data_IF_972752940650
#
_entry.id   IF_972752940650
#
_cell.length_a   1.000
_cell.length_b   1.000
_cell.length_c   1.000
_cell.angle_alpha   90.00
_cell.angle_beta   90.00
_cell.angle_gamma   90.00
#
_symmetry.space_group_name_H-M   'P 1'
#
loop_
_entity.id
_entity.type
_entity.pdbx_description
1 polymer ?
#
# COMPACT_ATOMS: atom_id res chain seq x y z
N UNK A 1 -40.92 -1.84 17.82
CA UNK A 1 -39.77 -1.04 17.52
C UNK A 1 -38.69 -1.80 16.83
N UNK A 2 -38.56 -3.51 17.29
CA UNK A 2 -37.70 -4.38 16.98
C UNK A 2 -37.26 -4.83 15.18
N UNK A 3 -38.65 -4.86 14.71
CA UNK A 3 -39.10 -4.46 13.42
C UNK A 3 -38.27 -3.28 12.59
N UNK A 4 -38.22 -2.19 12.68
CA UNK A 4 -37.96 -0.79 12.18
C UNK A 4 -36.14 -1.02 11.90
N UNK A 5 -35.80 -1.25 13.31
CA UNK A 5 -34.09 -1.37 13.35
C UNK A 5 -33.65 -2.64 12.50
N UNK A 6 -34.49 -3.28 12.10
CA UNK A 6 -33.62 -4.63 11.09
C UNK A 6 -34.21 -4.01 9.58
N UNK A 7 -35.30 -3.60 9.18
CA UNK A 7 -35.63 -2.87 8.37
C UNK A 7 -34.41 -1.70 7.61
N UNK A 8 -33.63 -0.94 8.67
CA UNK A 8 -33.00 0.43 8.55
C UNK A 8 -31.07 -0.24 8.43
N UNK A 9 -31.33 -1.41 9.37
CA UNK A 9 -29.54 -2.00 9.27
C UNK A 9 -29.84 -3.34 7.28
N UNK A 10 -31.05 -3.73 7.16
CA UNK A 10 -31.05 -4.08 6.02
C UNK A 10 -30.88 -3.12 4.78
N UNK A 11 -31.52 -1.69 4.61
CA UNK A 11 -31.92 -0.92 3.86
C UNK A 11 -30.18 -0.15 3.90
N UNK A 12 -29.52 0.18 4.80
CA UNK A 12 -27.75 0.34 5.00
C UNK A 12 -26.72 -0.64 4.53
N UNK A 13 -27.28 -2.01 4.52
CA UNK A 13 -26.35 -2.87 3.45
C UNK A 13 -26.78 -2.65 1.80
N UNK A 14 -28.17 -2.58 1.58
CA UNK A 14 -28.73 -2.33 0.36
C UNK A 14 -28.56 -1.25 -0.53
N UNK A 15 -27.90 -0.22 0.21
CA UNK A 15 -27.89 1.32 -0.37
C UNK A 15 -26.52 1.20 -0.33
N UNK A 16 -25.21 0.61 -0.19
CA UNK A 16 -24.16 0.63 -0.53
C UNK A 16 -23.73 0.46 -2.16
N UNK A 17 -23.62 1.11 -3.03
CA UNK A 17 -23.08 0.57 -4.37
C UNK A 17 -21.69 0.33 -4.45
N UNK A 18 -21.55 -1.38 -4.43
CA UNK A 18 -20.22 -1.70 -4.57
C UNK A 18 -20.18 -1.27 -6.22
N UNK A 19 -19.86 0.09 -6.38
CA UNK A 19 -18.99 0.48 -7.42
C UNK A 19 -17.44 0.37 -7.25
N UNK A 20 -17.63 -0.12 -8.02
CA UNK A 20 -15.62 -1.12 -8.35
C UNK A 20 -15.25 0.81 -8.88
N UNK A 21 -14.70 1.15 -7.84
CA UNK A 21 -14.27 2.43 -8.20
C UNK A 21 -13.02 2.41 -9.12
N UNK A 22 -12.99 2.63 -10.38
CA UNK A 22 -12.05 2.93 -11.48
C UNK A 22 -11.23 4.17 -10.41
N UNK A 23 -9.38 3.22 -9.98
CA UNK A 23 -9.00 4.64 -9.71
C UNK A 23 -8.30 5.29 -10.86
N UNK A 24 -9.05 6.35 -10.93
CA UNK A 24 -8.73 7.47 -11.70
C UNK A 24 -7.55 8.29 -10.70
N UNK A 25 -6.23 8.01 -11.47
CA UNK A 25 -5.32 8.57 -10.85
C UNK A 25 -4.49 9.55 -12.02
N UNK A 26 -5.09 10.90 -11.98
CA UNK A 26 -4.77 12.20 -12.20
C UNK A 26 -5.10 12.13 -13.85
N UNK A 27 -5.66 11.92 -14.34
CA UNK A 27 -6.32 11.35 -16.21
C UNK A 27 -5.67 10.41 -16.75
N UNK A 28 -5.04 9.66 -16.10
CA UNK A 28 -4.51 8.51 -16.37
C UNK A 28 -5.18 6.89 -15.72
N UNK A 29 -6.19 6.74 -17.11
CA UNK A 29 -7.04 5.31 -16.39
C UNK A 29 -5.59 4.39 -16.26
N UNK A 30 -5.64 3.51 -14.80
CA UNK A 30 -4.85 2.76 -14.85
C UNK A 30 -5.04 1.55 -15.46
N UNK A 31 -4.59 0.90 -16.33
CA UNK A 31 -5.01 -0.18 -16.69
C UNK A 31 -4.46 -1.41 -15.70
N UNK A 32 -5.10 -2.70 -15.47
CA UNK A 32 -4.11 -3.17 -14.44
C UNK A 32 -3.01 -4.06 -14.72
N UNK A 33 -2.60 -3.67 -16.25
CA UNK A 33 -1.06 -4.26 -16.36
C UNK A 33 -0.22 -3.65 -16.34
N UNK A 34 -0.58 -2.65 -15.59
CA UNK A 34 1.07 -1.15 -14.85
C UNK A 34 1.02 -1.88 -12.83
N UNK A 35 0.00 -2.52 -12.78
CA UNK A 35 0.40 -3.01 -11.11
C UNK A 35 1.47 -4.88 -11.19
N UNK A 36 2.69 -3.66 -10.84
CA UNK A 36 3.41 -4.78 -10.56
C UNK A 36 3.32 -5.76 -9.23
N UNK A 37 4.27 -7.13 -9.22
CA UNK A 37 3.99 -7.66 -8.47
C UNK A 37 4.33 -7.31 -6.56
N UNK A 38 4.86 -6.53 -6.90
CA UNK A 38 5.29 -5.52 -5.70
C UNK A 38 4.34 -4.60 -5.16
N UNK A 39 3.22 -4.27 -6.14
CA UNK A 39 2.01 -3.57 -5.63
C UNK A 39 1.09 -4.94 -4.80
N UNK A 40 0.78 -5.96 -5.30
CA UNK A 40 0.18 -6.97 -4.75
C UNK A 40 0.94 -7.50 -3.78
N UNK A 41 2.49 -7.48 -3.57
CA UNK A 41 2.87 -8.00 -2.24
C UNK A 41 2.90 -6.69 -1.35
N UNK A 42 2.40 -5.43 -1.39
CA UNK A 42 2.58 -4.29 -0.78
C UNK A 42 1.37 -4.18 0.17
N UNK A 43 -0.07 -4.43 -1.06
CA UNK A 43 -1.29 -4.51 -0.67
C UNK A 43 -2.07 -5.96 0.10
N UNK A 44 -0.83 -6.65 -0.05
CA UNK A 44 -1.64 -8.28 0.62
C UNK A 44 -0.86 -8.25 2.27
N UNK A 45 -0.42 -7.26 2.52
CA UNK A 45 0.38 -7.01 3.83
C UNK A 45 -0.60 -6.50 4.97
N UNK A 46 -0.55 -6.91 5.93
CA UNK A 46 -1.29 -6.41 6.86
C UNK A 46 -0.17 -6.35 8.60
N UNK A 47 -0.70 -5.06 8.64
CA UNK A 47 0.49 -5.00 9.68
C UNK A 47 -0.45 -4.96 11.35
N UNK A 48 -0.08 -5.13 12.35
CA UNK A 48 -0.48 -5.36 13.71
C UNK A 48 -1.09 -3.85 14.40
N UNK A 49 -1.64 -2.79 13.51
CA UNK A 49 -2.41 -1.49 13.69
C UNK A 49 -3.77 -2.13 14.58
N UNK A 50 -4.24 -1.04 14.48
CA UNK A 50 -5.09 -1.09 15.79
C UNK A 50 -5.13 -0.11 17.07
N UNK A 51 -5.32 -0.27 18.13
CA UNK A 51 -5.48 -0.05 19.47
C UNK A 51 -4.39 0.04 20.11
N UNK A 52 -3.63 0.60 20.79
CA UNK A 52 -2.20 1.21 21.40
C UNK A 52 -2.11 -0.43 22.06
N UNK A 53 -2.99 -0.77 22.37
CA UNK A 53 -3.13 -1.96 23.34
C UNK A 53 -2.46 -3.34 22.81
N UNK A 54 -3.05 -3.38 21.30
CA UNK A 54 -2.90 -4.77 20.42
C UNK A 54 -1.64 -4.42 19.72
N UNK A 55 -1.42 -3.29 19.22
CA UNK A 55 -0.16 -2.96 18.35
C UNK A 55 1.32 -2.74 19.69
N UNK A 56 0.65 -2.65 21.15
CA UNK A 56 2.37 -3.19 22.08
C UNK A 56 2.23 -4.65 22.40
N UNK A 57 1.10 -5.09 22.02
CA UNK A 57 1.24 -6.85 22.09
C UNK A 57 2.20 -7.62 20.53
N UNK A 58 1.92 -6.62 19.62
CA UNK A 58 2.44 -7.02 18.31
C UNK A 58 1.44 -8.10 17.48
N UNK A 59 0.28 -7.05 17.72
CA UNK A 59 -0.83 -8.03 17.29
C UNK A 59 -1.20 -9.58 17.62
N UNK A 60 -0.97 -9.96 18.89
CA UNK A 60 -1.13 -11.06 19.18
C UNK A 60 -2.26 -10.86 20.23
N UNK A 61 -3.11 -10.94 19.60
CA UNK A 61 -4.81 -10.65 20.37
C UNK A 61 -6.23 -11.18 19.95
N UNK A 62 -6.02 -12.36 19.32
CA UNK A 62 -7.15 -13.27 18.47
C UNK A 62 -7.90 -13.81 19.48
N UNK A 63 -7.10 -13.96 20.34
CA UNK A 63 -8.41 -14.76 21.79
C UNK A 63 -8.58 -13.99 22.62
N UNK A 64 -7.76 -12.78 22.80
CA UNK A 64 -8.46 -11.31 23.57
C UNK A 64 -9.30 -10.78 22.87
N UNK A 65 -10.41 -10.42 24.00
CA UNK A 65 -11.52 -9.15 23.51
C UNK A 65 -11.12 -7.83 24.71
N UNK A 66 -12.70 -7.14 24.61
CA UNK A 66 -12.85 -5.44 24.67
C UNK A 66 -11.75 -4.62 24.74
N UNK A 67 -11.38 -4.95 23.66
CA UNK A 67 -10.94 -3.89 22.36
C UNK A 67 -11.77 -3.26 21.52
N UNK A 68 -11.78 -2.13 20.72
CA UNK A 68 -12.11 -2.09 19.88
C UNK A 68 -11.89 -2.56 17.93
N UNK A 69 -10.16 -2.94 18.54
CA UNK A 69 -9.68 -3.87 17.56
C UNK A 69 -10.11 -5.06 17.06
N UNK A 70 -10.51 -5.15 18.12
CA UNK A 70 -11.82 -6.77 17.72
C UNK A 70 -12.43 -6.81 16.62
N UNK A 71 -13.38 -5.73 15.94
CA UNK A 71 -13.59 -5.90 15.29
C UNK A 71 -13.54 -5.70 13.91
N UNK A 72 -11.88 -5.78 13.86
CA UNK A 72 -11.13 -6.59 12.99
C UNK A 72 -10.58 -7.74 13.05
N UNK A 73 -10.30 -8.04 14.02
CA UNK A 73 -8.91 -9.16 14.93
C UNK A 73 -10.18 -10.36 14.55
N UNK A 74 -11.34 -10.38 15.88
CA UNK A 74 -12.07 -10.93 15.96
C UNK A 74 -13.17 -10.47 16.83
N UNK A 75 -14.38 -10.38 16.12
CA UNK A 75 -15.57 -9.67 16.64
C UNK A 75 -16.60 -10.27 17.40
N UNK A 76 -16.27 -11.66 18.35
CA UNK A 76 -16.15 -12.38 19.73
C UNK A 76 -15.99 -11.31 20.77
N UNK A 77 -14.76 -10.75 20.39
CA UNK A 77 -14.21 -9.85 21.09
C UNK A 77 -15.02 -8.65 22.06
N UNK A 78 -16.23 -8.28 21.66
CA UNK A 78 -16.99 -7.26 21.57
C UNK A 78 -17.85 -7.78 22.64
N UNK A 79 -18.28 -9.31 22.40
CA UNK A 79 -19.21 -9.54 23.48
C UNK A 79 -18.53 -9.88 25.16
N UNK A 80 -17.33 -9.33 24.82
CA UNK A 80 -16.82 -9.30 26.62
C UNK A 80 -16.33 -7.68 27.11
N UNK A 81 -17.03 -6.59 26.00
CA UNK A 81 -17.47 -5.49 27.13
C UNK A 81 -18.85 -5.46 27.75
N UNK A 82 -18.56 -4.87 28.79
CA UNK A 82 -19.36 -4.83 29.67
C UNK A 82 -20.05 -3.22 29.98
N UNK A 83 -19.32 -2.05 29.24
CA UNK A 83 -19.31 -1.04 29.58
C UNK A 83 -18.93 -0.21 27.80
N UNK A 84 -19.56 0.86 27.69
CA UNK A 84 -19.84 1.73 26.55
C UNK A 84 -18.26 2.51 26.58
N UNK A 85 -17.72 2.44 25.25
CA UNK A 85 -16.10 2.49 25.31
C UNK A 85 -16.12 3.65 24.01
N UNK A 86 -15.26 4.60 24.35
CA UNK A 86 -15.11 5.43 22.72
C UNK A 86 -13.03 5.30 22.99
N UNK A 87 -12.85 4.86 21.87
CA UNK A 87 -11.42 4.49 21.54
C UNK A 87 -11.13 5.63 20.71
N UNK A 88 -9.90 6.15 20.92
CA UNK A 88 -9.12 6.89 19.79
C UNK A 88 -7.46 6.87 20.12
N UNK A 89 -6.79 6.18 19.21
CA UNK A 89 -5.53 5.91 18.85
C UNK A 89 -4.76 6.80 18.08
N UNK A 90 -4.16 8.03 19.02
CA UNK A 90 -3.20 8.33 17.52
C UNK A 90 -1.87 7.79 17.76
N UNK A 91 -1.46 7.87 16.60
CA UNK A 91 0.09 7.01 15.61
C UNK A 91 0.84 8.25 15.28
N UNK A 92 1.64 8.11 15.97
CA UNK A 92 3.13 8.53 15.17
C UNK A 92 3.83 7.73 14.31
N UNK A 93 3.63 7.38 13.35
CA UNK A 93 4.78 6.26 12.15
C UNK A 93 6.30 7.16 11.75
N UNK A 94 7.52 6.57 12.00
CA UNK A 94 8.60 6.81 12.06
C UNK A 94 9.55 6.01 10.27
N UNK A 95 9.39 6.03 9.35
CA UNK A 95 9.87 5.00 8.47
C UNK A 95 11.07 5.21 8.63
N UNK A 96 12.49 4.60 8.75
CA UNK A 96 13.47 4.71 8.34
C UNK A 96 14.11 3.78 7.37
N UNK A 97 14.31 4.32 5.98
CA UNK A 97 15.42 3.01 4.96
C UNK A 97 16.62 3.95 4.82
N UNK A 98 17.42 2.75 4.53
CA UNK A 98 18.89 2.66 4.37
C UNK A 98 18.89 2.07 2.64
N UNK A 99 19.81 2.31 1.71
CA UNK A 99 19.80 2.20 0.29
C UNK A 99 21.67 2.28 0.57
N UNK A 100 21.92 0.76 -0.07
CA UNK A 100 22.92 0.63 -0.51
C UNK A 100 23.84 1.07 -2.41
N UNK A 101 24.11 2.34 -2.15
CA UNK A 101 24.30 2.92 -3.27
C UNK A 101 26.17 3.13 -3.23
N UNK A 102 26.80 3.10 -4.43
CA UNK A 102 27.91 3.98 -4.80
C UNK A 102 28.23 5.44 -5.09
N UNK A 103 29.11 6.02 -3.74
CA UNK A 103 30.19 5.21 -2.86
C UNK A 103 29.86 4.82 -1.61
N UNK A 104 28.64 5.54 -1.51
CA UNK A 104 28.14 5.21 0.24
C UNK A 104 26.67 5.13 0.14
N UNK A 105 26.56 4.54 1.52
CA UNK A 105 24.85 4.74 2.23
C UNK A 105 24.20 5.87 2.59
N UNK A 106 22.94 5.77 1.57
CA UNK A 106 21.94 6.92 1.76
C UNK A 106 20.87 6.42 2.58
N UNK A 107 20.28 7.10 3.87
CA UNK A 107 20.08 7.37 4.51
C UNK A 107 18.95 7.86 4.66
N UNK A 108 17.25 7.98 4.60
CA UNK A 108 15.93 8.68 4.73
C UNK A 108 15.25 8.49 5.56
N UNK A 109 14.53 9.44 6.31
CA UNK A 109 13.69 9.17 7.80
C UNK A 109 12.52 10.12 7.08
N UNK A 110 11.08 9.07 7.25
CA UNK A 110 9.65 9.71 6.74
C UNK A 110 9.13 9.52 7.94
N UNK A 111 8.64 10.90 8.49
CA UNK A 111 7.68 10.87 9.76
C UNK A 111 6.17 10.90 9.67
N UNK A 112 5.32 10.66 9.88
CA UNK A 112 3.47 10.83 9.78
C UNK A 112 3.10 10.50 11.12
N UNK A 113 2.11 11.92 11.19
CA UNK A 113 0.67 11.39 11.79
C UNK A 113 0.19 11.09 11.46
N UNK A 114 -0.96 9.91 12.26
CA UNK A 114 -2.04 9.37 11.47
C UNK A 114 -2.87 8.82 12.53
N UNK A 115 -4.25 8.35 12.82
CA UNK A 115 -4.53 7.65 13.58
C UNK A 115 -5.17 6.06 13.32
N UNK A 116 -4.17 4.87 14.39
CA UNK A 116 -4.31 3.96 14.18
C UNK A 116 -5.66 3.12 14.09
N UNK A 117 -6.48 3.85 15.60
CA UNK A 117 -7.99 3.35 15.47
C UNK A 117 -8.64 4.55 15.98
N UNK A 118 -10.19 4.50 15.72
CA UNK A 118 -11.30 5.76 16.13
C UNK A 118 -12.39 5.10 16.33
N UNK A 119 -12.87 4.96 17.38
CA UNK A 119 -14.46 4.46 17.30
C UNK A 119 -14.98 4.24 18.74
N UNK A 120 -16.08 3.95 18.50
CA UNK A 120 -17.41 3.54 19.69
C UNK A 120 -17.53 2.12 20.06
N UNK A 121 -17.62 1.54 21.04
CA UNK A 121 -18.21 0.07 21.56
C UNK A 121 -19.35 0.52 22.23
N UNK A 122 -20.84 0.34 22.13
CA UNK A 122 -21.85 0.39 22.96
C UNK A 122 -22.18 -1.35 23.32
N UNK A 123 -22.68 -0.86 24.70
CA UNK A 123 -23.29 -2.31 24.96
C UNK A 123 -24.91 -2.13 24.83
N UNK A 124 -25.42 -2.69 24.57
CA UNK A 124 -26.87 -2.35 23.96
C UNK A 124 -28.03 -3.44 24.71
N UNK A 125 -27.02 -4.76 25.42
CA UNK A 125 -27.71 -5.54 26.32
C UNK A 125 -26.89 -5.96 27.37
N UNK A 126 -27.46 -5.77 28.63
CA UNK A 126 -26.74 -6.58 29.41
C UNK A 126 -28.07 -7.39 30.55
N UNK A 127 -27.34 -8.56 30.89
CA UNK A 127 -28.78 -9.18 31.89
C UNK A 127 -27.97 -10.23 32.38
N UNK A 128 -27.46 -10.54 33.86
CA UNK A 128 -26.44 -11.76 34.17
C UNK A 128 -28.01 -12.74 34.31
N UNK A 129 -29.04 -12.39 34.21
CA UNK A 129 -30.39 -13.40 34.37
C UNK A 129 -30.83 -14.42 33.24
N UNK A 130 -30.12 -14.02 32.23
CA UNK A 130 -30.40 -14.48 30.60
C UNK A 130 -29.56 -15.28 29.97
N UNK A 131 -29.41 -16.45 29.73
CA UNK A 131 -28.36 -17.10 28.69
C UNK A 131 -27.89 -16.02 27.71
N UNK A 132 -28.73 -15.30 27.15
CA UNK A 132 -27.70 -13.90 26.56
C UNK A 132 -26.94 -13.09 27.78
N UNK A 133 -25.50 -12.54 28.21
CA UNK A 133 -25.66 -12.22 29.33
C UNK A 133 -25.47 -10.83 28.46
N UNK A 134 -24.50 -10.58 27.32
CA UNK A 134 -24.27 -9.15 26.86
C UNK A 134 -24.39 -9.21 25.80
N UNK A 135 -24.81 -8.10 24.23
CA UNK A 135 -24.99 -7.85 23.23
C UNK A 135 -24.02 -6.41 23.23
N UNK A 136 -22.81 -6.22 22.47
CA UNK A 136 -22.45 -5.21 22.26
C UNK A 136 -22.31 -4.78 20.91
N UNK A 137 -22.36 -3.74 20.20
CA UNK A 137 -22.10 -3.30 18.73
C UNK A 137 -21.06 -2.20 18.40
N UNK A 138 -20.37 -2.38 17.94
CA UNK A 138 -18.94 -1.48 17.57
C UNK A 138 -19.28 -0.78 16.07
N UNK A 139 -19.12 0.33 16.40
CA UNK A 139 -18.59 0.94 14.78
C UNK A 139 -17.03 1.73 14.86
N UNK A 140 -16.26 1.88 13.89
CA UNK A 140 -14.91 2.42 14.12
C UNK A 140 -14.36 1.77 12.57
N UNK A 141 -13.31 2.96 12.46
CA UNK A 141 -12.29 2.55 11.78
C UNK A 141 -10.90 1.91 12.00
N UNK A 142 -10.33 1.15 11.74
CA UNK A 142 -9.42 0.63 11.58
C UNK A 142 -7.81 0.83 10.70
N UNK A 143 -6.72 1.12 10.72
CA UNK A 143 -5.89 1.20 10.07
C UNK A 143 -5.30 -0.27 10.32
N UNK A 144 -5.19 -0.75 8.51
CA UNK A 144 -4.85 -1.87 8.28
C UNK A 144 -3.11 -1.88 8.05
N UNK A 145 -2.74 -1.31 6.83
CA UNK A 145 -1.64 -0.77 6.54
C UNK A 145 -1.08 0.88 6.29
N UNK A 146 0.05 0.80 6.50
CA UNK A 146 0.82 1.75 6.00
C UNK A 146 1.85 1.80 5.17
N UNK A 147 1.99 2.87 4.01
CA UNK A 147 2.56 2.95 2.89
C UNK A 147 3.57 3.86 3.11
N UNK A 148 3.94 4.60 3.90
CA UNK A 148 4.50 6.11 4.05
C UNK A 148 6.03 5.25 4.38
N UNK A 149 6.85 5.61 2.90
CA UNK A 149 8.44 5.05 2.84
C UNK A 149 9.07 6.05 2.01
N UNK A 150 9.91 6.22 2.30
CA UNK A 150 10.79 7.37 1.28
C UNK A 150 12.59 6.62 1.38
N UNK A 151 13.01 6.42 0.32
CA UNK A 151 14.64 6.02 0.33
C UNK A 151 14.92 6.59 -1.17
N UNK A 152 16.19 7.31 -1.04
CA UNK A 152 17.06 7.85 -2.15
C UNK A 152 18.06 6.56 -2.61
N UNK A 153 18.00 6.75 -3.72
CA UNK A 153 19.40 5.66 -4.44
C UNK A 153 20.65 6.52 -4.99
N UNK A 154 22.02 6.66 -4.69
CA UNK A 154 22.89 7.12 -5.79
C UNK A 154 23.98 6.25 -5.83
N UNK A 155 24.11 5.54 -7.27
CA UNK A 155 25.09 5.25 -8.13
C UNK A 155 26.18 6.21 -8.75
N UNK A 156 26.84 5.55 -9.33
CA UNK A 156 28.02 6.44 -9.60
C UNK A 156 28.66 4.79 -10.87
N UNK A 157 27.96 4.82 -11.96
CA UNK A 157 28.45 4.43 -13.52
C UNK A 157 29.60 4.77 -14.06
N UNK A 158 31.02 4.19 -13.76
CA UNK A 158 32.35 4.63 -14.79
C UNK A 158 32.95 4.00 -15.34
N UNK A 159 32.64 4.23 -16.83
CA UNK A 159 33.93 3.64 -17.89
C UNK A 159 35.19 3.26 -17.09
N UNK A 160 35.52 1.91 -17.09
CA UNK A 160 36.75 1.13 -16.63
C UNK A 160 37.34 0.62 -18.46
N UNK A 161 38.61 1.65 -18.72
CA UNK A 161 38.81 0.96 -19.71
C UNK A 161 39.71 -0.08 -20.16
N UNK A 162 40.49 -0.49 -18.73
CA UNK A 162 41.08 -1.83 -18.31
C UNK A 162 40.08 -3.03 -18.46
N UNK A 163 38.42 -2.60 -18.33
CA UNK A 163 37.90 -3.73 -18.16
C UNK A 163 36.32 -3.91 -18.77
N UNK A 164 36.46 -3.46 -20.32
CA UNK A 164 35.51 -3.35 -20.87
C UNK A 164 33.96 -4.41 -20.67
N UNK A 165 34.31 -5.30 -20.34
CA UNK A 165 33.59 -6.39 -20.30
C UNK A 165 32.59 -6.39 -18.62
N UNK A 166 33.41 -4.99 -17.52
CA UNK A 166 32.79 -5.33 -16.85
C UNK A 166 31.47 -3.68 -16.72
N UNK A 167 31.09 -3.31 -17.34
CA UNK A 167 30.35 -2.06 -17.30
C UNK A 167 29.34 -2.20 -16.48
N UNK A 168 29.39 -1.22 -15.51
CA UNK A 168 28.10 -1.20 -14.85
C UNK A 168 27.19 -0.57 -15.98
N UNK A 169 25.82 -1.30 -15.96
CA UNK A 169 24.94 -1.05 -16.73
C UNK A 169 24.18 0.38 -16.44
N UNK A 170 24.09 1.37 -17.18
CA UNK A 170 23.30 2.49 -17.10
C UNK A 170 22.14 2.11 -16.70
N UNK A 171 21.20 3.07 -16.74
CA UNK A 171 19.85 3.08 -16.93
C UNK A 171 19.75 3.23 -18.22
N UNK A 172 20.49 3.49 -19.46
CA UNK A 172 20.43 3.96 -20.66
C UNK A 172 20.59 2.43 -21.72
N UNK A 173 21.53 1.89 -21.07
CA UNK A 173 21.49 0.44 -20.96
C UNK A 173 20.71 -0.30 -20.97
N UNK A 174 19.81 -0.36 -19.84
CA UNK A 174 18.86 -1.06 -19.21
C UNK A 174 17.66 -0.74 -20.56
N UNK A 175 17.10 0.09 -20.92
CA UNK A 175 16.89 0.83 -21.78
C UNK A 175 16.34 0.08 -23.00
N UNK A 176 18.35 0.28 -23.60
CA UNK A 176 18.49 -0.15 -25.00
C UNK A 176 18.42 -1.54 -25.02
N UNK A 177 18.49 -2.33 -23.98
CA UNK A 177 18.46 -3.93 -23.43
C UNK A 177 16.68 -4.03 -24.14
N UNK A 178 15.64 -3.46 -22.99
CA UNK A 178 14.67 -3.70 -23.22
C UNK A 178 13.54 -3.63 -24.75
N UNK A 179 14.23 -2.79 -24.89
CA UNK A 179 13.79 -2.38 -26.51
C UNK A 179 14.62 -3.32 -27.46
N UNK A 180 15.46 -4.00 -27.80
CA UNK A 180 15.98 -4.67 -28.43
C UNK A 180 16.02 -5.88 -27.83
N UNK A 181 15.52 -6.52 -27.43
CA UNK A 181 14.92 -7.23 -26.58
C UNK A 181 13.88 -8.24 -27.35
N UNK A 182 12.83 -6.92 -27.37
CA UNK A 182 11.58 -6.97 -28.14
C UNK A 182 11.53 -6.57 -29.48
N UNK A 183 12.51 -6.37 -30.53
CA UNK A 183 12.87 -5.99 -31.83
C UNK A 183 12.45 -4.16 -31.83
N UNK A 184 11.94 -3.47 -30.86
CA UNK A 184 11.31 -2.28 -31.12
C UNK A 184 12.25 -1.55 -31.57
N UNK A 185 12.30 -0.93 -32.85
CA UNK A 185 13.32 0.63 -33.15
C UNK A 185 12.57 1.42 -33.86
N UNK A 186 13.40 2.24 -34.11
CA UNK A 186 12.27 3.62 -34.60
C UNK A 186 12.03 3.44 -36.13
N UNK A 187 10.81 4.19 -36.99
CA UNK A 187 10.62 4.07 -38.59
C UNK A 187 11.89 4.70 -39.23
N UNK A 188 11.66 4.63 -40.36
CA UNK A 188 12.90 4.79 -41.42
C UNK A 188 12.96 6.33 -41.34
N UNK A 189 11.97 7.19 -40.45
CA UNK A 189 12.42 8.51 -40.99
C UNK A 189 12.58 8.61 -38.82
N UNK A 190 13.18 7.81 -38.30
CA UNK A 190 13.76 8.33 -37.31
C UNK A 190 12.67 8.25 -35.91
N UNK A 191 11.38 8.10 -35.89
CA UNK A 191 10.51 8.51 -35.16
C UNK A 191 9.69 6.98 -34.28
N UNK A 192 9.94 6.98 -33.24
CA UNK A 192 9.46 5.92 -32.45
C UNK A 192 8.48 6.80 -31.07
N UNK A 193 6.95 6.09 -31.53
CA UNK A 193 5.82 6.79 -30.80
C UNK A 193 5.53 5.46 -29.67
N UNK A 194 4.62 6.28 -29.18
CA UNK A 194 4.19 5.60 -28.13
C UNK A 194 2.65 4.78 -27.56
N UNK A 195 2.84 4.35 -29.36
CA UNK A 195 1.40 3.20 -29.78
C UNK A 195 2.37 1.62 -28.82
N UNK A 196 2.97 1.52 -28.05
CA UNK A 196 3.41 0.20 -27.81
C UNK A 196 2.94 0.23 -26.74
N UNK A 197 2.94 -1.17 -25.95
CA UNK A 197 2.75 -1.69 -24.52
C UNK A 197 3.57 -0.15 -23.17
N UNK A 198 2.73 0.31 -22.53
CA UNK A 198 3.10 1.03 -21.37
C UNK A 198 4.31 0.93 -20.82
N UNK A 199 4.85 -0.15 -20.75
CA UNK A 199 5.97 -0.86 -20.10
C UNK A 199 7.20 -0.38 -20.62
N UNK A 200 7.03 0.29 -21.93
CA UNK A 200 7.98 0.76 -22.96
C UNK A 200 8.34 2.25 -22.51
N UNK A 201 7.49 2.81 -22.37
CA UNK A 201 7.29 4.01 -22.51
C UNK A 201 8.52 5.18 -22.13
N UNK A 202 8.84 4.77 -20.66
CA UNK A 202 10.23 5.20 -20.21
C UNK A 202 11.54 5.13 -21.39
N UNK A 203 11.63 3.90 -21.43
CA UNK A 203 12.46 3.99 -22.70
C UNK A 203 12.28 4.38 -23.86
N UNK A 204 11.12 4.30 -24.48
CA UNK A 204 10.92 4.91 -25.92
C UNK A 204 10.98 6.91 -25.33
N UNK A 205 10.75 7.22 -24.04
CA UNK A 205 11.22 8.82 -23.26
C UNK A 205 12.39 9.26 -23.80
N UNK A 206 13.69 7.73 -23.08
CA UNK A 206 15.02 7.76 -23.63
C UNK A 206 15.72 7.97 -24.92
N UNK A 207 15.21 7.26 -25.40
CA UNK A 207 15.39 7.66 -27.05
C UNK A 207 15.09 8.92 -27.41
N UNK A 208 13.53 9.35 -27.54
CA UNK A 208 13.20 10.87 -28.07
C UNK A 208 14.02 11.90 -26.88
N UNK A 209 14.41 11.78 -26.04
CA UNK A 209 15.56 12.69 -24.86
C UNK A 209 16.65 12.32 -25.22
N UNK A 210 17.47 11.57 -27.03
CA UNK A 210 18.90 11.30 -26.82
C UNK A 210 19.83 10.84 -25.41
N UNK A 211 18.96 10.00 -25.23
CA UNK A 211 19.70 8.99 -24.23
C UNK A 211 20.53 8.13 -24.47
N UNK A 212 18.87 7.21 -25.65
CA UNK A 212 19.72 5.96 -26.46
C UNK A 212 19.45 6.45 -27.63
N UNK A 213 20.28 5.47 -28.78
CA UNK A 213 20.10 6.09 -30.26
C UNK A 213 20.47 4.73 -30.59
N UNK A 214 19.58 4.46 -31.74
CA UNK A 214 19.70 3.62 -32.74
C UNK A 214 21.40 3.40 -33.82
N UNK A 215 21.54 2.46 -33.70
CA UNK A 215 22.75 2.30 -34.64
C UNK A 215 23.05 1.18 -35.24
N UNK A 216 22.61 1.02 -36.62
CA UNK A 216 22.54 -0.07 -37.30
C UNK A 216 21.69 -1.35 -36.79
N UNK A 217 20.87 -0.64 -35.93
CA UNK A 217 19.74 -1.79 -35.17
C UNK A 217 20.61 -2.28 -34.32
N UNK A 218 20.83 -1.60 -33.62
CA UNK A 218 21.61 -1.69 -31.90
C UNK A 218 21.39 -0.64 -31.26
N UNK A 219 20.46 -0.74 -30.24
CA UNK A 219 20.86 0.35 -28.84
C UNK A 219 22.15 0.86 -28.56
N UNK A 220 22.41 1.97 -28.77
CA UNK A 220 23.64 2.40 -27.54
C UNK A 220 23.75 3.81 -27.36
N UNK A 221 23.92 3.78 -25.90
CA UNK A 221 23.87 4.94 -25.10
C UNK A 221 24.65 6.34 -25.26
N UNK A 222 24.10 6.88 -25.51
CA UNK A 222 24.53 8.53 -25.90
C UNK A 222 25.14 8.78 -24.85
N UNK A 223 24.90 8.78 -23.72
CA UNK A 223 24.84 10.00 -22.54
C UNK A 223 26.81 9.44 -21.76
N UNK A 224 27.58 8.44 -21.98
CA UNK A 224 28.41 8.11 -22.04
C UNK A 224 29.75 8.28 -22.53
N UNK A 225 30.67 8.97 -22.82
CA UNK A 225 31.88 9.16 -23.17
C UNK A 225 33.09 8.25 -22.96
N UNK A 226 33.90 7.47 -23.61
CA UNK A 226 35.16 7.31 -23.12
C UNK A 226 35.62 8.03 -21.91
N UNK A 227 35.93 7.64 -20.94
CA UNK A 227 36.38 7.97 -19.45
C UNK A 227 35.13 8.75 -18.97
N UNK A 228 34.01 9.20 -19.44
CA UNK A 228 32.86 9.73 -18.43
C UNK A 228 32.62 8.61 -17.28
N UNK A 229 32.04 9.42 -16.00
CA UNK A 229 31.01 9.10 -15.36
C UNK A 229 30.08 9.48 -15.55
N UNK A 230 28.91 8.72 -14.66
CA UNK A 230 27.43 8.99 -14.90
C UNK A 230 26.73 8.86 -13.42
N UNK A 231 26.24 9.69 -13.02
CA UNK A 231 26.01 9.47 -11.17
C UNK A 231 24.42 9.33 -11.26
N UNK A 232 23.89 8.24 -11.41
CA UNK A 232 22.57 8.02 -11.25
C UNK A 232 22.01 8.06 -9.63
N UNK A 233 20.65 8.88 -9.79
CA UNK A 233 19.96 9.41 -8.80
C UNK A 233 18.49 9.19 -8.59
N UNK A 234 18.27 8.73 -8.01
CA UNK A 234 16.57 8.61 -8.15
C UNK A 234 15.91 8.98 -6.32
N UNK A 235 15.14 9.31 -5.98
CA UNK A 235 14.30 9.48 -4.91
C UNK A 235 12.48 8.91 -4.84
N UNK A 236 12.34 8.13 -3.90
CA UNK A 236 10.98 7.45 -4.66
C UNK A 236 10.23 7.76 -2.77
N UNK A 237 9.09 8.47 -3.05
CA UNK A 237 8.18 8.87 -1.61
C UNK A 237 7.22 8.16 -1.90
N UNK A 238 6.52 6.77 -1.34
CA UNK A 238 5.65 6.18 -1.31
C UNK A 238 5.13 6.81 -0.30
N UNK A 239 3.00 7.23 0.11
CA UNK A 239 2.65 7.44 0.49
C UNK A 239 1.48 6.93 0.60
N UNK A 240 0.49 6.51 1.70
CA UNK A 240 -0.71 5.72 1.41
C UNK A 240 -0.88 4.76 2.77
N UNK A 241 -2.36 4.71 2.86
CA UNK A 241 -2.90 3.33 4.11
C UNK A 241 -3.99 2.70 3.32
N UNK A 242 -3.86 1.61 4.41
CA UNK A 242 -5.19 0.71 4.06
C UNK A 242 -5.82 1.18 5.29
N UNK A 243 -6.84 1.81 5.10
CA UNK A 243 -8.48 1.71 6.30
C UNK A 243 -9.47 1.09 6.17
N UNK A 244 -9.44 0.46 7.28
CA UNK A 244 -11.01 -0.69 7.47
C UNK A 244 -11.86 0.40 8.32
N UNK A 245 -13.35 0.79 7.59
CA UNK A 245 -14.32 0.96 8.59
C UNK A 245 -15.15 -0.31 8.84
N UNK A 246 -15.65 -0.42 9.80
CA UNK A 246 -15.89 -1.32 10.53
C UNK A 246 -17.55 -1.41 11.61
N UNK A 247 -18.24 -2.15 11.07
CA UNK A 247 -19.59 -2.45 11.99
C UNK A 247 -19.69 -3.67 12.37
N UNK A 248 -19.53 -3.77 13.36
CA UNK A 248 -19.82 -5.26 14.30
C UNK A 248 -20.71 -5.66 15.28
N UNK A 249 -21.24 -6.23 15.27
CA UNK A 249 -21.80 -6.92 16.81
C UNK A 249 -21.14 -8.28 17.53
N UNK A 250 -21.05 -8.50 18.74
CA UNK A 250 -19.98 -9.62 19.75
C UNK A 250 -21.31 -9.65 20.81
N UNK A 251 -21.72 -10.89 20.74
CA UNK A 251 -22.56 -11.69 22.02
C UNK A 251 -21.59 -12.39 22.72
N UNK A 252 -22.23 -13.00 24.24
CA UNK A 252 -21.51 -12.98 24.85
C UNK A 252 -22.98 -14.07 25.77
N UNK A 253 -22.79 -15.61 25.44
CA UNK A 253 -23.88 -16.63 25.88
C UNK A 253 -23.18 -16.73 27.41
N UNK A 254 -23.71 -16.64 28.53
CA UNK A 254 -23.23 -17.49 29.86
C UNK A 254 -21.47 -17.37 30.10
N UNK A 255 -20.92 -16.50 29.80
CA UNK A 255 -19.68 -16.05 29.94
C UNK A 255 -18.69 -17.67 29.58
N UNK A 256 -19.47 -17.86 28.77
CA UNK A 256 -18.65 -19.58 27.81
C UNK A 256 -18.97 -19.32 26.69
N UNK A 257 -19.22 -18.81 25.75
CA UNK A 257 -19.33 -18.88 24.45
C UNK A 257 -19.22 -17.07 23.57
N UNK A 258 -18.82 -17.20 23.15
CA UNK A 258 -18.54 -15.66 22.26
C UNK A 258 -19.24 -15.54 21.04
N UNK A 259 -19.66 -14.59 20.37
CA UNK A 259 -20.37 -14.91 19.21
C UNK A 259 -20.29 -13.79 18.77
N UNK A 260 -19.33 -13.50 17.39
CA UNK A 260 -19.69 -12.39 16.50
C UNK A 260 -19.57 -11.79 15.00
N UNK A 261 -19.83 -10.91 14.55
CA UNK A 261 -20.07 -10.59 12.95
C UNK A 261 -19.58 -8.98 13.04
N UNK A 262 -18.53 -9.27 11.52
CA UNK A 262 -18.28 -7.70 11.56
C UNK A 262 -18.46 -8.01 9.78
N UNK A 263 -19.10 -6.66 9.27
CA UNK A 263 -18.66 -6.29 8.36
C UNK A 263 -17.79 -4.96 7.81
N UNK A 264 -16.81 -4.80 7.09
CA UNK A 264 -15.64 -4.28 7.01
C UNK A 264 -15.31 -4.16 5.66
N UNK A 265 -15.43 -2.70 5.52
CA UNK A 265 -15.45 -1.57 3.66
C UNK A 265 -13.54 -1.23 4.15
N UNK A 266 -12.87 -1.91 3.21
CA UNK A 266 -11.54 -0.99 2.80
C UNK A 266 -11.24 -0.36 2.31
N UNK A 267 -11.07 0.71 2.56
CA UNK A 267 -10.53 1.84 1.32
C UNK A 267 -8.97 1.80 1.83
N UNK A 268 -8.53 1.93 0.21
CA UNK A 268 -6.93 1.41 -0.20
C UNK A 268 -6.34 2.85 -1.10
N UNK A 269 -5.60 3.64 -0.46
CA UNK A 269 -4.89 4.83 -0.71
C UNK A 269 -3.61 4.73 -1.03
N UNK A 270 -2.78 4.71 -2.35
CA UNK A 270 -1.41 4.60 -2.50
C UNK A 270 -1.29 5.47 -3.59
N UNK A 271 0.32 6.29 -3.24
CA UNK A 271 0.62 7.04 -4.11
C UNK A 271 2.38 6.89 -4.08
N UNK A 272 2.95 6.67 -5.43
CA UNK A 272 4.53 6.60 -5.31
C UNK A 272 4.61 7.60 -6.21
N UNK A 273 5.83 8.09 -5.81
CA UNK A 273 6.46 9.56 -6.70
C UNK A 273 7.48 8.96 -6.82
N UNK A 274 8.52 9.68 -7.95
CA UNK A 274 9.74 8.61 -8.22
C UNK A 274 10.48 10.51 -9.30
N UNK A 275 11.48 10.86 -8.52
CA UNK A 275 12.10 11.51 -8.88
C UNK A 275 13.41 11.67 -9.16
#
# INVERSE_FOLDING_TARGET
MKRKIIILLAACVAAAPLQAQNLEFGGLTYNNDLMMSTDFAALSRSHPFGTARVMGMGGAFTSLGAVLSSMSINPAGLGMYRRNEFSLTPLLSVAHGQTQGAPSWVGNNKTRFAFANVGVALNVFESPASPLTSLTLGIGMNRIADFNTRYSFSSESRYDPSKPDQLMPTIADVFGQQLGQDGIFPDDKGNLGYNWNPWYWPAILGYNGYLISDVGGQWVPDCIGRNASVVHSMDVVSQGSINEFAVSMGANFNNVVYVGATIGIRSVYKKVGMT
#
